data_IF_807210777280
#
_entry.id   IF_807210777280
#
_cell.length_a   1.000
_cell.length_b   1.000
_cell.length_c   1.000
_cell.angle_alpha   90.00
_cell.angle_beta   90.00
_cell.angle_gamma   90.00
#
_symmetry.space_group_name_H-M   'P 1'
#
loop_
_entity.id
_entity.type
_entity.pdbx_description
1 polymer ?
#
# COMPACT_ATOMS: atom_id res chain seq x y z
N UNK A 1 11.72 -5.41 -12.51
CA UNK A 1 11.43 -3.76 -12.38
C UNK A 1 12.21 -3.15 -11.85
N UNK A 2 12.67 -3.73 -11.08
CA UNK A 2 13.98 -2.48 -9.42
C UNK A 2 15.15 -3.23 -10.24
N UNK A 3 15.61 -3.91 -10.66
CA UNK A 3 16.87 -4.41 -11.22
C UNK A 3 16.82 -4.24 -12.61
N UNK A 4 16.62 -3.64 -13.22
CA UNK A 4 16.82 -2.74 -14.40
C UNK A 4 17.08 -1.11 -13.97
N UNK A 5 16.81 -0.32 -13.05
CA UNK A 5 17.22 0.72 -12.62
C UNK A 5 18.45 0.83 -11.97
N UNK A 6 19.33 1.73 -11.95
CA UNK A 6 20.12 2.26 -10.85
C UNK A 6 19.50 2.79 -9.67
N UNK A 7 19.22 2.57 -8.68
CA UNK A 7 18.65 3.06 -7.42
C UNK A 7 19.19 4.53 -6.84
N UNK A 8 18.79 4.63 -5.89
CA UNK A 8 19.98 5.74 -5.03
C UNK A 8 20.94 5.65 -5.17
N UNK A 9 22.41 6.10 -4.79
CA UNK A 9 23.39 6.22 -4.97
C UNK A 9 23.62 5.52 -3.07
N UNK A 10 23.13 6.35 -2.83
CA UNK A 10 22.45 6.01 -0.98
C UNK A 10 21.70 5.79 -0.89
N UNK A 11 21.79 4.95 0.70
CA UNK A 11 20.40 4.86 1.24
C UNK A 11 19.54 5.91 1.59
N UNK A 12 18.04 6.59 0.63
CA UNK A 12 17.15 7.32 0.73
C UNK A 12 16.89 7.67 2.43
N UNK A 13 16.85 6.76 3.09
CA UNK A 13 16.11 6.50 4.49
C UNK A 13 17.10 5.35 5.26
N UNK A 14 16.41 5.64 6.56
CA UNK A 14 17.06 4.57 7.72
C UNK A 14 17.11 3.34 7.29
N UNK A 15 15.79 2.68 6.41
CA UNK A 15 15.29 0.95 6.45
C UNK A 15 14.94 1.66 5.11
N UNK A 16 16.11 1.22 4.47
CA UNK A 16 15.39 1.11 2.93
C UNK A 16 15.93 -0.66 2.30
N UNK A 17 13.90 -1.06 2.06
CA UNK A 17 14.36 -2.66 1.33
C UNK A 17 14.71 -2.69 0.28
N UNK A 18 15.00 -2.05 -0.67
CA UNK A 18 15.35 -2.11 -2.04
C UNK A 18 16.24 -3.78 -2.20
N UNK A 19 17.66 -3.56 -1.63
CA UNK A 19 18.78 -4.85 -1.69
C UNK A 19 18.04 -6.16 -1.33
N UNK A 20 17.48 -6.52 -0.51
CA UNK A 20 16.21 -7.19 0.18
C UNK A 20 15.48 -7.73 -1.28
N UNK A 21 14.73 -6.90 -2.00
CA UNK A 21 13.77 -7.28 -3.03
C UNK A 21 15.09 -7.76 -4.18
N UNK A 22 15.61 -6.81 -4.56
CA UNK A 22 16.85 -7.39 -5.41
C UNK A 22 17.23 -8.36 -5.10
N UNK A 23 17.96 -8.77 -4.23
CA UNK A 23 18.35 -10.24 -3.60
C UNK A 23 17.34 -11.41 -3.96
N UNK A 24 15.90 -11.01 -3.50
CA UNK A 24 14.82 -12.32 -3.60
C UNK A 24 14.28 -12.11 -4.96
N UNK A 25 14.45 -11.37 -6.25
CA UNK A 25 14.49 -11.34 -7.57
C UNK A 25 15.51 -12.16 -8.14
N UNK A 26 16.66 -11.99 -7.52
CA UNK A 26 17.68 -12.37 -8.38
C UNK A 26 17.96 -14.35 -7.99
N UNK A 27 17.23 -14.59 -6.75
CA UNK A 27 17.19 -15.98 -6.34
C UNK A 27 16.34 -16.80 -7.41
N UNK A 28 16.68 -18.44 -7.79
CA UNK A 28 16.49 -18.87 -8.91
C UNK A 28 15.23 -19.41 -8.48
N UNK A 29 14.39 -19.22 -7.17
CA UNK A 29 12.87 -18.99 -6.96
C UNK A 29 11.99 -18.50 -8.23
N UNK A 30 12.39 -17.41 -7.63
CA UNK A 30 11.58 -16.44 -8.29
C UNK A 30 11.52 -16.39 -10.02
N UNK A 31 13.04 -16.27 -10.54
CA UNK A 31 12.86 -16.14 -12.06
C UNK A 31 12.52 -17.84 -12.55
N UNK A 32 12.61 -19.18 -11.84
CA UNK A 32 11.75 -20.13 -12.42
C UNK A 32 9.92 -19.62 -12.17
N UNK A 33 9.39 -18.81 -12.01
CA UNK A 33 8.11 -18.02 -11.49
C UNK A 33 7.89 -17.01 -12.86
N UNK A 34 8.86 -16.44 -13.33
CA UNK A 34 8.77 -15.17 -14.27
C UNK A 34 8.72 -16.07 -15.91
N UNK A 35 9.27 -17.19 -16.09
CA UNK A 35 8.94 -17.55 -16.76
C UNK A 35 7.72 -18.48 -17.76
N UNK A 36 7.10 -18.69 -16.77
CA UNK A 36 5.31 -18.37 -16.78
C UNK A 36 4.44 -17.78 -17.09
N UNK A 37 3.38 -17.94 -18.33
CA UNK A 37 2.51 -16.85 -18.81
C UNK A 37 1.87 -16.41 -17.61
N UNK A 38 1.80 -17.02 -16.54
CA UNK A 38 0.71 -16.61 -15.55
C UNK A 38 1.94 -16.52 -13.95
N UNK A 39 3.06 -15.84 -13.63
CA UNK A 39 3.65 -16.84 -12.66
C UNK A 39 2.93 -16.09 -11.23
N UNK A 40 2.66 -16.91 -10.68
CA UNK A 40 2.45 -16.93 -9.13
C UNK A 40 3.05 -16.00 -8.12
N UNK A 41 2.71 -14.84 -7.85
CA UNK A 41 3.39 -13.75 -7.19
C UNK A 41 3.28 -14.17 -5.60
N UNK A 42 4.19 -15.66 -5.85
CA UNK A 42 4.81 -15.99 -4.25
C UNK A 42 6.35 -16.14 -4.39
N UNK A 43 6.91 -16.28 -2.89
CA UNK A 43 8.28 -16.52 -2.64
C UNK A 43 8.10 -18.00 -1.72
N UNK A 44 8.45 -18.71 -2.25
CA UNK A 44 8.08 -20.23 -1.35
C UNK A 44 6.84 -20.35 -1.58
N UNK A 45 6.18 -20.35 -0.48
CA UNK A 45 4.78 -20.76 -0.10
C UNK A 45 3.83 -19.65 0.04
N UNK A 46 4.63 -18.59 0.43
CA UNK A 46 4.06 -17.06 0.79
C UNK A 46 3.94 -15.89 -0.37
N UNK A 47 2.60 -15.41 -0.28
CA UNK A 47 2.39 -14.52 -1.60
C UNK A 47 3.73 -13.14 -0.81
N UNK A 48 3.62 -12.82 -2.45
CA UNK A 48 4.63 -11.57 -1.90
C UNK A 48 4.41 -10.45 -1.43
N UNK A 49 3.23 -10.05 -1.28
CA UNK A 49 2.64 -9.06 -0.20
C UNK A 49 2.43 -8.92 0.85
N UNK A 50 2.57 -10.18 1.59
CA UNK A 50 2.84 -10.74 2.36
C UNK A 50 4.11 -9.96 3.36
N UNK A 51 5.32 -10.67 2.67
CA UNK A 51 6.37 -9.70 2.75
C UNK A 51 6.44 -8.67 3.19
N UNK A 52 6.17 -7.83 2.07
CA UNK A 52 5.61 -6.39 2.62
C UNK A 52 5.06 -6.12 4.18
N UNK A 53 3.89 -6.65 4.02
CA UNK A 53 3.04 -6.26 5.20
C UNK A 53 3.78 -7.05 6.45
N UNK A 54 4.09 -7.73 6.42
CA UNK A 54 4.77 -8.09 7.33
C UNK A 54 5.80 -7.81 7.94
N UNK A 55 6.39 -7.29 7.37
CA UNK A 55 7.81 -5.87 7.35
C UNK A 55 7.25 -4.56 7.59
N UNK A 56 6.23 -4.04 7.66
CA UNK A 56 5.71 -2.86 7.78
C UNK A 56 4.86 -3.13 9.33
N UNK A 57 4.40 -3.92 9.53
CA UNK A 57 3.95 -4.31 10.94
C UNK A 57 5.21 -4.20 11.89
N UNK A 58 6.08 -5.35 11.57
CA UNK A 58 7.12 -5.61 12.42
C UNK A 58 7.74 -3.62 12.36
N UNK A 59 7.82 -3.02 11.55
CA UNK A 59 8.65 -1.73 11.62
C UNK A 59 7.63 -1.08 12.23
N UNK A 60 6.00 -1.04 12.19
CA UNK A 60 5.23 -0.01 13.19
C UNK A 60 5.24 -0.63 14.37
N UNK A 61 5.64 -1.97 14.53
CA UNK A 61 5.32 -2.51 15.94
C UNK A 61 6.65 -2.08 17.14
N UNK A 62 8.01 -1.79 16.21
CA UNK A 62 9.05 -1.63 16.91
C UNK A 62 8.60 -0.21 16.76
N UNK A 63 8.72 0.66 16.24
CA UNK A 63 8.65 2.51 16.25
C UNK A 63 7.17 3.14 16.17
N UNK A 64 6.61 2.03 16.42
CA UNK A 64 5.01 3.51 16.93
C UNK A 64 4.93 4.03 18.34
N UNK A 65 5.98 3.50 19.43
CA UNK A 65 6.24 3.90 20.60
C UNK A 65 7.31 5.07 20.97
N UNK A 66 7.99 4.89 19.80
CA UNK A 66 9.34 5.92 20.14
C UNK A 66 8.66 7.59 20.31
N UNK A 67 8.66 7.90 21.36
CA UNK A 67 8.51 9.48 21.34
C UNK A 67 9.26 10.16 21.27
N UNK A 68 10.61 9.54 20.61
CA UNK A 68 12.25 10.67 20.65
C UNK A 68 11.27 11.35 19.35
N UNK A 69 11.23 10.52 18.60
CA UNK A 69 11.29 11.04 16.79
C UNK A 69 10.06 10.50 15.94
N UNK A 70 9.47 11.48 15.28
CA UNK A 70 8.16 10.66 14.20
C UNK A 70 8.96 9.78 13.35
N UNK A 71 8.23 8.92 13.19
CA UNK A 71 8.75 7.68 11.94
C UNK A 71 7.74 7.68 10.62
N UNK A 72 8.15 7.87 9.72
CA UNK A 72 7.81 8.13 8.09
C UNK A 72 7.72 7.10 7.44
N UNK A 73 6.74 6.14 6.87
CA UNK A 73 7.26 4.71 6.07
C UNK A 73 6.54 4.93 4.31
N UNK A 74 6.93 4.39 4.04
CA UNK A 74 6.32 4.20 2.55
C UNK A 74 6.49 3.30 1.85
N UNK A 75 5.23 2.49 1.80
CA UNK A 75 5.48 1.01 1.51
C UNK A 75 4.70 0.73 0.11
N UNK A 76 5.74 0.49 -0.87
CA UNK A 76 4.90 0.14 -2.52
C UNK A 76 5.11 -1.17 -2.95
N UNK A 77 3.56 -1.54 -3.39
CA UNK A 77 3.26 -3.17 -3.79
C UNK A 77 2.84 -3.17 -4.97
N UNK A 78 4.04 -3.57 -6.17
CA UNK A 78 3.35 -3.55 -7.76
C UNK A 78 3.69 -4.75 -8.03
N UNK A 79 3.53 -5.88 -7.62
CA UNK A 79 3.51 -7.28 -8.15
C UNK A 79 2.49 -7.51 -8.19
N UNK A 80 1.62 -7.25 -7.73
CA UNK A 80 -0.40 -7.47 -7.34
C UNK A 80 -0.90 -6.67 -8.44
N UNK A 81 -0.83 -5.39 -9.10
CA UNK A 81 -1.31 -4.73 -9.67
C UNK A 81 -1.19 -4.31 -10.81
N UNK A 82 0.45 -4.50 -10.68
CA UNK A 82 1.07 -3.64 -12.34
C UNK A 82 0.58 -4.30 -13.60
N UNK A 83 0.71 -5.42 -13.52
CA UNK A 83 0.57 -6.35 -15.15
C UNK A 83 -0.71 -6.91 -14.63
N UNK A 84 -1.44 -7.35 -14.13
CA UNK A 84 -2.63 -7.86 -13.76
C UNK A 84 -3.49 -7.51 -13.13
N UNK A 85 -5.13 -6.91 -13.89
CA UNK A 85 -5.99 -6.01 -12.71
C UNK A 85 -6.44 -7.52 -11.62
N UNK A 86 -6.78 -8.43 -11.78
CA UNK A 86 -7.40 -9.79 -11.05
C UNK A 86 -6.96 -9.71 -9.66
N UNK A 87 -5.68 -9.55 -9.85
CA UNK A 87 -4.68 -9.78 -8.28
C UNK A 87 -5.03 -8.62 -7.04
N UNK A 88 -5.75 -7.96 -7.84
CA UNK A 88 -5.79 -6.79 -6.50
C UNK A 88 -7.64 -7.77 -5.86
N UNK A 89 -7.86 -8.36 -6.47
CA UNK A 89 -9.49 -9.18 -5.37
C UNK A 89 -8.35 -10.15 -4.30
N UNK A 90 -7.57 -10.44 -4.91
CA UNK A 90 -7.08 -11.52 -3.91
C UNK A 90 -5.80 -10.65 -2.83
N UNK A 91 -5.70 -9.25 -2.93
CA UNK A 91 -4.86 -8.75 -1.77
C UNK A 91 -6.01 -7.80 -1.07
N UNK A 92 -7.59 -7.96 -1.34
CA UNK A 92 -8.05 -7.53 -0.72
C UNK A 92 -9.08 -7.26 0.79
N UNK A 93 -9.02 -9.03 1.10
CA UNK A 93 -9.02 -9.44 2.24
C UNK A 93 -7.45 -9.61 3.23
N UNK A 94 -6.92 -9.91 2.74
CA UNK A 94 -5.37 -9.81 3.25
C UNK A 94 -4.94 -8.26 4.06
N UNK A 95 -5.45 -7.49 3.12
CA UNK A 95 -5.03 -6.03 3.33
C UNK A 95 -6.32 -5.81 4.54
N UNK A 96 -7.68 -6.42 4.31
CA UNK A 96 -8.63 -6.04 5.91
C UNK A 96 -7.67 -6.24 6.89
N UNK A 97 -7.43 -7.42 7.03
CA UNK A 97 -7.42 -8.26 7.99
C UNK A 97 -6.17 -7.70 8.89
N UNK A 98 -5.21 -7.37 7.84
CA UNK A 98 -3.46 -6.73 7.96
C UNK A 98 -4.03 -5.11 8.94
N UNK A 99 -5.01 -4.66 8.33
CA UNK A 99 -5.47 -3.27 8.82
C UNK A 99 -6.27 -3.16 10.27
N UNK A 100 -6.93 -4.49 10.21
CA UNK A 100 -7.84 -5.10 11.62
C UNK A 100 -6.32 -5.31 12.72
N UNK A 101 -5.42 -6.01 12.51
CA UNK A 101 -4.45 -6.47 13.32
C UNK A 101 -3.87 -4.95 13.77
N UNK A 102 -3.36 -4.33 13.06
CA UNK A 102 -2.97 -3.09 13.29
C UNK A 102 -3.21 -1.82 14.27
N UNK A 103 -5.34 -1.75 14.02
CA UNK A 103 -5.68 -1.08 15.19
C UNK A 103 -5.94 -1.85 16.25
N UNK A 104 -5.88 -3.52 16.39
CA UNK A 104 -6.69 -4.23 17.08
C UNK A 104 -4.94 -4.11 18.47
N UNK A 105 -3.86 -4.07 17.75
CA UNK A 105 -2.80 -3.80 18.37
C UNK A 105 -2.17 -2.33 18.81
N UNK A 106 -3.43 -1.28 18.77
CA UNK A 106 -3.32 0.22 18.99
C UNK A 106 -1.79 0.79 18.29
N UNK A 107 -1.32 0.35 16.95
CA UNK A 107 -0.36 0.43 16.35
C UNK A 107 -0.43 2.21 15.21
N UNK A 108 -1.62 2.25 15.29
CA UNK A 108 -2.38 3.36 14.43
C UNK A 108 -2.80 4.59 15.38
N UNK A 109 -3.16 4.21 16.47
CA UNK A 109 -3.52 5.26 17.40
C UNK A 109 -3.24 7.23 17.17
N UNK A 110 -1.71 6.60 16.98
CA UNK A 110 -1.02 7.97 16.42
C UNK A 110 -0.59 8.08 15.26
N UNK A 111 -0.97 7.56 14.28
CA UNK A 111 -0.40 7.24 12.83
C UNK A 111 -1.75 7.51 11.67
N UNK A 112 -1.09 8.76 10.75
CA UNK A 112 -1.72 8.88 9.74
C UNK A 112 -1.38 8.14 8.81
N UNK A 113 -2.49 7.07 8.17
CA UNK A 113 -2.42 6.52 6.65
C UNK A 113 -2.73 6.47 5.75
N UNK A 114 -2.00 7.17 4.57
CA UNK A 114 -2.05 7.16 3.56
C UNK A 114 -2.37 5.83 2.22
N UNK A 115 -3.00 5.75 1.73
CA UNK A 115 -3.25 4.11 0.91
C UNK A 115 -3.89 5.06 -0.40
N UNK A 116 -2.81 4.50 -1.56
CA UNK A 116 -3.32 5.47 -2.69
C UNK A 116 -3.24 4.44 -3.56
N UNK A 117 -3.49 4.80 -5.21
CA UNK A 117 -2.90 3.90 -6.38
C UNK A 117 -2.00 5.49 -6.77
N UNK A 118 -0.93 5.34 -7.46
CA UNK A 118 0.07 6.00 -8.02
C UNK A 118 -0.73 6.56 -9.79
N UNK A 119 -1.74 5.42 -10.18
CA UNK A 119 -2.45 5.76 -10.93
C UNK A 119 -3.24 4.52 -11.34
N UNK A 120 -4.27 4.42 -12.40
CA UNK A 120 -5.13 3.21 -12.65
C UNK A 120 -4.62 2.34 -13.16
N UNK A 121 -5.19 0.97 -13.73
CA UNK A 121 -4.45 0.45 -14.57
C UNK A 121 -4.33 0.57 -16.11
N UNK A 122 -2.58 0.74 -16.75
CA UNK A 122 -2.33 1.19 -17.92
C UNK A 122 -2.74 0.15 -18.85
N UNK A 123 -2.39 -1.55 -18.53
CA UNK A 123 -1.58 -2.29 -19.52
C UNK A 123 -3.06 -3.43 -19.97
N UNK A 124 -4.01 -3.04 -18.98
CA UNK A 124 -5.66 -3.87 -19.37
C UNK A 124 -6.53 -3.06 -20.73
N UNK A 125 -7.12 -3.85 -21.56
CA UNK A 125 -8.14 -2.95 -22.69
C UNK A 125 -8.77 -2.11 -21.99
N UNK A 126 -9.39 -2.61 -21.05
CA UNK A 126 -10.58 -1.36 -20.56
C UNK A 126 -9.83 0.12 -20.23
N UNK A 127 -8.86 0.65 -20.25
CA UNK A 127 -8.14 1.70 -20.76
C UNK A 127 -8.37 2.49 -21.69
N UNK A 128 -8.69 1.94 -22.63
CA UNK A 128 -9.91 2.51 -23.87
C UNK A 128 -10.88 3.09 -23.78
N UNK A 129 -11.48 2.21 -23.24
CA UNK A 129 -13.05 2.50 -22.90
C UNK A 129 -12.78 4.34 -21.95
N UNK A 130 -13.88 4.72 -22.03
CA UNK A 130 -14.14 6.27 -21.54
C UNK A 130 -14.16 6.15 -20.13
N UNK A 131 -14.63 5.11 -19.73
CA UNK A 131 -14.84 4.77 -18.06
C UNK A 131 -13.31 4.70 -17.42
N UNK A 132 -12.75 3.62 -18.40
CA UNK A 132 -11.35 3.31 -17.70
C UNK A 132 -10.20 4.30 -18.01
N UNK A 133 -10.59 5.17 -19.48
CA UNK A 133 -9.60 6.53 -19.44
C UNK A 133 -9.66 7.61 -18.34
N UNK A 134 -10.87 7.72 -17.27
CA UNK A 134 -10.69 8.01 -16.25
C UNK A 134 -10.04 7.16 -14.87
N UNK A 135 -10.20 6.40 -14.96
CA UNK A 135 -9.71 5.36 -13.89
C UNK A 135 -8.46 5.53 -13.76
N UNK A 136 -7.79 5.43 -14.80
CA UNK A 136 -6.11 5.44 -15.02
C UNK A 136 -5.80 7.03 -14.60
N UNK A 137 -6.54 7.99 -14.86
CA UNK A 137 -6.33 9.48 -14.15
C UNK A 137 -6.78 9.63 -12.61
N UNK A 138 -7.45 9.26 -12.28
CA UNK A 138 -8.07 9.10 -11.28
C UNK A 138 -7.87 8.02 -9.94
N UNK A 139 -6.80 7.84 -9.36
CA UNK A 139 -6.44 6.69 -8.75
C UNK A 139 -7.21 6.25 -7.74
N UNK A 140 -7.40 5.58 -6.80
CA UNK A 140 -7.45 5.41 -5.92
C UNK A 140 -6.99 5.95 -4.58
N UNK A 141 -7.55 6.81 -3.40
CA UNK A 141 -7.28 7.64 -2.57
C UNK A 141 -7.41 7.61 -1.18
N UNK A 142 -7.11 6.79 -0.33
CA UNK A 142 -8.11 6.92 1.03
C UNK A 142 -6.92 7.26 2.30
N UNK A 143 -7.52 8.02 3.24
CA UNK A 143 -6.76 8.52 4.16
C UNK A 143 -6.97 8.07 5.54
N UNK A 144 -6.99 7.30 6.78
CA UNK A 144 -7.15 7.07 7.76
C UNK A 144 -6.72 8.14 8.57
N UNK A 145 -7.07 8.69 9.29
CA UNK A 145 -7.08 9.58 10.78
C UNK A 145 -7.33 9.59 11.56
N UNK A 146 -5.94 9.58 12.88
CA UNK A 146 -6.19 9.02 14.13
C UNK A 146 -6.99 9.94 14.85
N UNK A 147 -7.77 9.83 15.83
CA UNK A 147 -8.49 10.63 16.95
C UNK A 147 -8.24 11.74 17.84
N UNK A 148 -6.92 11.57 17.50
CA UNK A 148 -5.90 12.62 18.24
C UNK A 148 -5.55 13.64 17.59
N UNK A 149 -5.67 12.85 16.47
CA UNK A 149 -5.74 14.44 15.35
C UNK A 149 -6.69 15.44 15.01
N UNK A 150 -7.54 13.95 15.15
CA UNK A 150 -8.76 15.03 14.54
C UNK A 150 -9.84 15.76 15.65
N UNK A 151 -8.99 15.50 17.43
CA UNK A 151 -8.60 16.22 18.70
C UNK A 151 -8.25 17.37 18.89
N UNK A 152 -7.11 17.12 18.23
CA UNK A 152 -5.83 18.87 17.80
C UNK A 152 -6.07 19.51 16.39
N UNK A 153 -7.21 19.00 15.58
CA UNK A 153 -6.62 19.52 14.45
C UNK A 153 -8.34 19.72 13.63
N UNK A 154 -9.48 20.26 14.30
CA UNK A 154 -10.45 20.20 14.03
C UNK A 154 -11.03 20.81 12.86
N UNK A 155 -10.03 21.63 12.52
CA UNK A 155 -10.68 22.63 10.93
C UNK A 155 -9.67 21.94 9.89
N UNK A 156 -8.61 21.63 10.42
CA UNK A 156 -8.01 20.52 9.20
C UNK A 156 -8.92 19.06 8.65
N UNK A 157 -9.74 18.62 10.21
CA UNK A 157 -10.33 17.60 9.71
C UNK A 157 -11.63 17.91 9.00
N UNK A 158 -12.39 19.11 9.27
CA UNK A 158 -13.20 19.63 8.38
C UNK A 158 -13.17 20.19 6.82
N UNK A 159 -11.57 20.58 6.54
CA UNK A 159 -11.42 20.62 5.61
C UNK A 159 -11.47 19.58 4.38
N UNK A 160 -10.86 18.23 5.46
CA UNK A 160 -10.56 17.13 5.01
C UNK A 160 -12.14 16.56 3.99
N UNK A 161 -13.02 16.23 5.34
CA UNK A 161 -14.20 16.03 5.08
C UNK A 161 -15.41 17.29 3.85
N UNK A 162 -14.96 18.13 3.67
CA UNK A 162 -15.53 18.93 2.78
C UNK A 162 -14.85 18.71 1.64
N UNK A 163 -13.23 18.54 1.55
CA UNK A 163 -12.87 18.47 0.60
C UNK A 163 -12.84 16.59 -0.59
N UNK A 164 -13.71 15.70 0.55
CA UNK A 164 -14.15 14.31 0.03
C UNK A 164 -15.24 14.36 -1.11
N UNK A 165 -16.61 14.89 -0.72
CA UNK A 165 -17.38 15.03 -1.70
C UNK A 165 -16.76 15.78 -2.95
N UNK A 166 -16.03 16.60 -2.96
CA UNK A 166 -15.55 17.21 -4.32
C UNK A 166 -14.51 16.43 -5.12
N UNK A 167 -13.81 15.69 -4.49
CA UNK A 167 -12.70 15.21 -5.13
C UNK A 167 -12.87 14.04 -4.66
N UNK A 168 -13.69 12.78 -4.85
CA UNK A 168 -13.82 11.79 -4.56
C UNK A 168 -12.97 10.83 -3.18
N UNK A 169 -11.90 11.46 -2.14
CA UNK A 169 -11.17 10.79 -1.41
C UNK A 169 -12.45 10.35 -0.69
N UNK A 170 -12.07 9.03 -0.02
CA UNK A 170 -12.70 8.45 0.94
C UNK A 170 -11.47 8.49 2.38
N UNK A 171 -12.16 9.56 3.46
CA UNK A 171 -11.89 9.81 4.63
C UNK A 171 -12.77 8.12 5.58
N UNK A 172 -11.90 7.79 5.95
CA UNK A 172 -12.08 6.60 7.33
C UNK A 172 -12.08 7.72 8.70
N UNK A 173 -12.97 7.59 9.16
CA UNK A 173 -13.03 7.80 10.60
C UNK A 173 -13.02 6.38 11.41
N UNK A 174 -13.65 5.16 11.06
CA UNK A 174 -13.46 3.67 11.89
C UNK A 174 -13.73 2.75 9.75
N UNK A 175 -12.60 1.96 9.84
CA UNK A 175 -12.42 0.61 9.25
C UNK A 175 -13.68 -0.01 10.14
N UNK A 176 -14.87 0.54 9.58
CA UNK A 176 -16.17 -0.07 9.64
C UNK A 176 -16.25 -1.22 9.12
N UNK A 177 -15.86 -2.33 8.72
CA UNK A 177 -16.90 -3.38 8.28
C UNK A 177 -16.31 -3.28 6.27
N UNK A 178 -15.69 -4.19 5.87
CA UNK A 178 -16.14 -4.85 5.08
C UNK A 178 -16.01 -5.04 3.63
N UNK A 179 -14.82 -4.78 3.33
CA UNK A 179 -14.12 -4.22 2.03
C UNK A 179 -13.94 -3.24 1.52
N UNK A 180 -12.54 -3.02 1.07
CA UNK A 180 -11.89 -2.20 0.27
C UNK A 180 -12.57 -2.33 -1.08
N UNK A 181 -13.85 -1.66 -1.71
CA UNK A 181 -13.50 -1.97 -2.59
C UNK A 181 -12.86 -1.30 -3.61
N UNK A 182 -12.54 -2.25 -4.69
CA UNK A 182 -11.74 -1.64 -5.77
C UNK A 182 -12.97 -1.77 -6.82
#
# INVERSE_FOLDING_TARGET
FYNLKNGFREAPTDFYLRPYWLSLYETSSYNKFAGNSNPKPCYLDKLLHFLSLDWLKDFLSIHHRSSDYPTFGIMKMNEMSHDYLERLFWIDNDLHIFFQDLIARHLLDNTIVIFCGDHGHRQHALRLTRIGGFEVKLPFFSMLVPQTFRENFPEAVQNLEQNQDSKRYILTSEMKSNRFFF
#
